data_IF_211981782841
#
_entry.id   IF_211981782841
#
_cell.length_a   1.000
_cell.length_b   1.000
_cell.length_c   1.000
_cell.angle_alpha   90.00
_cell.angle_beta   90.00
_cell.angle_gamma   90.00
#
_symmetry.space_group_name_H-M   'P 1'
#
loop_
_entity.id
_entity.type
_entity.pdbx_description
1 polymer ?
#
# COMPACT_ATOMS: atom_id res chain seq x y z
N UNK A 1 -2.94 -6.40 -17.40
CA UNK A 1 -4.38 -5.41 -16.51
C UNK A 1 -5.53 -6.62 -17.75
N UNK A 2 -5.73 -6.70 -18.45
CA UNK A 2 -6.12 -7.32 -19.32
C UNK A 2 -6.86 -9.17 -18.69
N UNK A 3 -6.11 -9.47 -18.16
CA UNK A 3 -6.12 -11.38 -18.25
C UNK A 3 -6.66 -11.03 -16.73
N UNK A 4 -5.95 -10.28 -15.66
CA UNK A 4 -6.35 -9.81 -14.68
C UNK A 4 -7.60 -9.47 -14.45
N UNK A 5 -8.35 -8.46 -15.26
CA UNK A 5 -9.90 -8.35 -15.28
C UNK A 5 -10.81 -9.25 -15.66
N UNK A 6 -10.11 -10.06 -16.41
CA UNK A 6 -10.87 -11.82 -17.00
C UNK A 6 -11.29 -12.45 -15.93
N UNK A 7 -9.98 -12.63 -15.08
CA UNK A 7 -10.07 -13.25 -14.09
C UNK A 7 -10.75 -12.94 -12.70
N UNK A 8 -10.82 -11.72 -12.48
CA UNK A 8 -11.83 -11.13 -11.37
C UNK A 8 -13.34 -11.21 -11.75
N UNK A 9 -13.90 -11.35 -13.43
CA UNK A 9 -15.36 -11.24 -13.13
C UNK A 9 -15.32 -13.17 -13.50
N UNK A 10 -14.32 -13.81 -14.21
CA UNK A 10 -14.52 -15.52 -13.99
C UNK A 10 -13.41 -16.09 -13.42
N UNK A 11 -12.89 -16.38 -12.08
CA UNK A 11 -11.64 -17.12 -11.82
C UNK A 11 -11.44 -18.01 -12.61
N UNK A 12 -12.48 -18.85 -13.37
CA UNK A 12 -12.25 -20.24 -13.91
C UNK A 12 -11.54 -19.78 -15.25
N UNK A 13 -11.81 -18.55 -15.88
CA UNK A 13 -11.84 -18.55 -17.37
C UNK A 13 -10.57 -18.92 -17.55
N UNK A 14 -10.42 -20.14 -18.83
CA UNK A 14 -9.24 -20.31 -19.50
C UNK A 14 -9.13 -19.57 -20.37
N UNK A 15 -8.18 -18.70 -20.88
CA UNK A 15 -8.07 -17.42 -21.90
C UNK A 15 -6.11 -17.40 -21.99
N UNK A 16 -5.93 -16.86 -23.22
CA UNK A 16 -4.52 -16.23 -23.96
C UNK A 16 -5.50 -15.06 -24.02
N UNK A 17 -4.52 -14.07 -24.22
CA UNK A 17 -4.55 -12.69 -23.64
C UNK A 17 -2.75 -12.36 -24.39
N UNK A 18 -3.05 -11.78 -25.94
CA UNK A 18 -2.12 -11.38 -26.73
C UNK A 18 -2.36 -10.03 -26.99
N UNK A 19 -0.84 -9.10 -26.56
CA UNK A 19 -1.30 -7.54 -26.29
C UNK A 19 -1.72 -6.95 -25.19
N UNK A 20 -1.67 -5.73 -25.10
CA UNK A 20 -1.81 -4.84 -23.92
C UNK A 20 -2.81 -4.25 -23.90
N UNK A 21 -3.36 -3.68 -24.95
CA UNK A 21 -4.63 -2.36 -25.08
C UNK A 21 -6.00 -3.77 -25.70
N UNK A 22 -7.26 -3.32 -24.80
CA UNK A 22 -8.31 -3.97 -24.44
C UNK A 22 -9.18 -3.77 -26.22
N UNK A 23 -8.69 -2.87 -26.37
CA UNK A 23 -9.09 -2.38 -28.35
C UNK A 23 -8.19 -2.88 -29.54
N UNK A 24 -7.28 -3.30 -29.38
CA UNK A 24 -6.17 -4.22 -30.07
C UNK A 24 -5.96 -5.48 -29.92
N UNK A 25 -5.89 -6.16 -28.50
CA UNK A 25 -5.43 -7.41 -27.90
C UNK A 25 -6.19 -8.82 -28.42
N UNK A 26 -5.25 -9.70 -28.80
CA UNK A 26 -6.38 -10.50 -29.25
C UNK A 26 -6.25 -11.55 -28.27
N UNK A 27 -8.10 -12.14 -28.08
CA UNK A 27 -8.59 -13.03 -26.79
C UNK A 27 -8.85 -14.15 -27.88
N UNK A 28 -8.22 -15.26 -27.08
CA UNK A 28 -8.28 -16.57 -27.29
C UNK A 28 -9.13 -17.12 -25.99
N UNK A 29 -10.19 -17.92 -26.07
CA UNK A 29 -11.31 -18.71 -24.99
C UNK A 29 -10.88 -19.94 -25.72
N UNK A 30 -10.53 -20.68 -24.37
CA UNK A 30 -9.92 -21.90 -24.47
C UNK A 30 -11.29 -22.97 -23.30
N UNK A 31 -11.54 -24.06 -23.55
CA UNK A 31 -12.09 -25.23 -22.55
C UNK A 31 -13.64 -24.78 -22.35
N UNK A 32 -14.16 -24.32 -23.50
CA UNK A 32 -15.90 -23.62 -23.58
C UNK A 32 -15.67 -22.92 -22.42
N UNK A 33 -15.17 -21.65 -22.25
CA UNK A 33 -15.20 -20.37 -21.28
C UNK A 33 -15.78 -19.79 -22.37
N UNK A 34 -17.28 -19.12 -21.42
CA UNK A 34 -17.78 -17.98 -22.09
C UNK A 34 -17.38 -16.62 -22.47
N UNK A 35 -17.24 -16.30 -23.28
CA UNK A 35 -16.65 -15.23 -23.75
C UNK A 35 -17.13 -14.00 -23.25
N UNK A 36 -16.27 -13.09 -22.39
CA UNK A 36 -16.72 -11.76 -21.87
C UNK A 36 -16.42 -10.57 -22.38
N UNK A 37 -17.65 -9.88 -22.41
CA UNK A 37 -17.56 -8.70 -23.45
C UNK A 37 -16.33 -7.66 -23.51
N UNK A 38 -15.85 -7.26 -24.09
CA UNK A 38 -14.75 -5.89 -24.08
C UNK A 38 -15.32 -5.06 -22.92
N UNK A 39 -16.44 -4.71 -23.30
CA UNK A 39 -17.14 -3.42 -22.17
C UNK A 39 -16.74 -3.95 -21.01
N UNK A 40 -16.98 -5.21 -20.91
CA UNK A 40 -17.24 -5.62 -19.16
C UNK A 40 -15.87 -6.00 -18.96
N UNK A 41 -14.56 -6.28 -19.26
CA UNK A 41 -13.41 -6.07 -19.47
C UNK A 41 -12.67 -5.05 -19.04
N UNK A 42 -13.27 -4.18 -19.56
CA UNK A 42 -12.75 -2.40 -20.04
C UNK A 42 -13.33 -1.90 -18.49
N UNK A 43 -14.34 -1.84 -18.27
CA UNK A 43 -15.22 -1.69 -16.67
C UNK A 43 -13.94 -2.22 -15.69
N UNK A 44 -14.21 -3.44 -15.69
CA UNK A 44 -13.34 -4.22 -14.27
C UNK A 44 -11.72 -3.51 -14.42
N UNK A 45 -11.29 -3.19 -16.01
CA UNK A 45 -9.19 -2.76 -15.66
C UNK A 45 -10.11 -1.35 -14.70
N UNK A 46 -11.03 -0.69 -15.24
CA UNK A 46 -11.53 0.55 -14.24
C UNK A 46 -11.10 0.68 -13.27
N UNK A 47 -12.06 -0.16 -12.73
CA UNK A 47 -12.36 -0.64 -11.39
C UNK A 47 -10.70 -1.13 -10.49
N UNK A 48 -10.16 -1.92 -11.21
CA UNK A 48 -8.70 -2.40 -10.76
C UNK A 48 -7.76 -0.83 -10.48
N UNK A 49 -7.77 -0.10 -11.91
CA UNK A 49 -7.18 0.83 -11.40
C UNK A 49 -7.63 1.68 -10.22
N UNK A 50 -8.84 1.97 -10.22
CA UNK A 50 -9.36 3.24 -9.30
C UNK A 50 -8.90 2.47 -7.81
N UNK A 51 -8.69 1.30 -7.65
CA UNK A 51 -8.46 0.62 -6.83
C UNK A 51 -6.78 0.72 -6.43
N UNK A 52 -6.40 0.63 -7.27
CA UNK A 52 -4.91 0.50 -7.31
C UNK A 52 -4.42 1.95 -6.55
N UNK A 53 -5.18 3.29 -7.40
CA UNK A 53 -4.97 4.31 -6.97
C UNK A 53 -5.20 4.78 -5.68
N UNK A 54 -6.11 4.72 -5.53
CA UNK A 54 -6.96 4.50 -3.77
C UNK A 54 -6.01 3.89 -2.84
N UNK A 55 -5.33 3.08 -3.47
CA UNK A 55 -4.43 2.40 -2.61
C UNK A 55 -2.83 2.73 -2.78
N UNK A 56 -2.40 4.10 -3.62
CA UNK A 56 -1.06 4.75 -3.58
C UNK A 56 -0.83 5.20 -2.38
N UNK A 57 -1.79 5.71 -1.32
CA UNK A 57 -1.14 6.29 -0.82
C UNK A 57 -0.44 5.08 0.70
N UNK A 58 -0.90 3.85 0.58
CA UNK A 58 -0.52 2.79 1.19
C UNK A 58 1.19 2.66 1.25
N UNK A 59 1.54 2.26 -0.42
CA UNK A 59 2.56 2.00 -1.25
C UNK A 59 3.56 3.29 -1.00
N UNK A 60 3.30 4.54 -1.41
CA UNK A 60 4.04 6.03 -1.07
C UNK A 60 4.55 6.46 0.28
N UNK A 61 3.76 5.47 1.33
CA UNK A 61 4.02 5.70 3.04
C UNK A 61 5.60 5.43 2.93
N UNK A 62 6.41 6.14 2.45
CA UNK A 62 7.76 5.92 3.50
C UNK A 62 7.56 6.42 4.91
N UNK A 63 7.33 5.94 6.22
CA UNK A 63 8.34 6.03 7.39
C UNK A 63 9.70 6.22 7.36
N UNK A 64 9.84 7.23 7.76
CA UNK A 64 11.43 6.82 8.29
C UNK A 64 11.51 5.84 9.64
N UNK A 65 12.82 5.23 9.44
CA UNK A 65 12.89 4.06 10.48
C UNK A 65 12.80 4.27 11.52
N UNK A 66 11.94 3.12 12.43
CA UNK A 66 11.44 3.64 14.06
C UNK A 66 12.29 3.70 15.09
N UNK A 67 13.28 3.96 14.93
CA UNK A 67 14.46 4.22 15.42
C UNK A 67 14.46 6.23 15.80
N UNK A 68 14.51 6.35 14.13
CA UNK A 68 14.47 8.03 14.00
C UNK A 68 13.01 8.47 14.35
N UNK A 69 12.27 7.84 13.70
CA UNK A 69 10.74 7.88 14.58
C UNK A 69 10.43 8.19 16.24
N UNK A 70 11.26 7.53 16.64
CA UNK A 70 11.23 7.44 18.49
C UNK A 70 12.31 8.49 18.74
N UNK A 71 12.86 9.07 18.00
CA UNK A 71 13.93 9.71 18.38
C UNK A 71 13.32 11.24 18.60
N UNK A 72 12.44 11.75 17.15
CA UNK A 72 11.52 12.87 16.84
C UNK A 72 10.49 12.97 17.96
N UNK A 73 9.93 11.90 18.20
CA UNK A 73 9.17 11.66 19.54
C UNK A 73 9.49 12.17 20.82
N UNK A 74 10.67 11.32 20.87
CA UNK A 74 11.35 11.70 22.38
C UNK A 74 11.79 13.32 22.60
N UNK A 75 12.57 13.96 21.74
CA UNK A 75 12.73 15.71 21.21
C UNK A 75 11.41 16.37 21.51
N UNK A 76 10.34 15.94 20.87
CA UNK A 76 9.10 16.76 21.10
C UNK A 76 8.63 16.77 22.50
N UNK A 77 8.35 15.47 23.30
CA UNK A 77 8.10 15.61 24.60
C UNK A 77 9.41 16.44 25.53
N UNK A 78 10.79 16.29 25.28
CA UNK A 78 11.92 16.58 25.84
C UNK A 78 11.85 18.26 25.54
N UNK A 79 11.70 18.57 24.55
CA UNK A 79 11.32 20.61 24.25
C UNK A 79 10.21 21.08 24.84
N UNK A 80 9.07 20.39 25.36
CA UNK A 80 8.10 21.06 25.67
C UNK A 80 7.40 20.27 27.31
N UNK A 81 7.86 21.44 28.54
CA UNK A 81 7.22 21.74 29.28
C UNK A 81 6.12 21.12 29.81
N UNK A 82 5.14 21.41 29.31
CA UNK A 82 3.71 21.08 29.26
C UNK A 82 3.84 19.50 28.89
N UNK A 83 3.88 19.14 27.83
CA UNK A 83 4.30 17.77 27.65
C UNK A 83 4.76 16.84 28.43
N UNK A 84 6.09 17.03 29.12
CA UNK A 84 6.74 16.68 30.13
C UNK A 84 6.24 16.66 31.22
N UNK A 85 5.51 17.45 31.12
CA UNK A 85 4.60 17.17 33.04
C UNK A 85 3.56 16.50 32.58
N UNK A 86 2.33 16.26 31.68
CA UNK A 86 1.27 15.33 31.33
C UNK A 86 1.70 13.84 30.89
N UNK A 87 3.01 13.64 30.18
CA UNK A 87 3.67 12.38 30.17
C UNK A 87 4.72 11.86 30.47
N UNK A 88 4.91 12.53 32.16
CA UNK A 88 5.99 12.52 32.88
C UNK A 88 6.43 10.82 32.97
N UNK A 89 5.62 10.01 33.54
CA UNK A 89 6.02 8.77 33.62
C UNK A 89 6.66 7.74 32.52
N UNK A 90 6.04 7.94 31.20
CA UNK A 90 6.31 7.71 29.85
C UNK A 90 8.21 8.52 29.67
N UNK A 91 8.30 9.74 29.99
CA UNK A 91 9.32 10.74 29.31
C UNK A 91 10.31 9.75 30.41
N UNK A 92 10.09 10.16 31.46
CA UNK A 92 11.52 9.54 32.90
C UNK A 92 12.04 8.16 32.17
N UNK A 93 10.62 7.14 31.78
CA UNK A 93 11.24 5.38 31.63
C UNK A 93 11.90 5.78 30.19
N UNK A 94 11.45 6.70 28.84
CA UNK A 94 12.42 6.75 27.43
C UNK A 94 13.70 7.49 27.60
N UNK A 95 13.98 8.20 28.89
CA UNK A 95 14.92 8.88 29.08
C UNK A 95 16.06 8.18 29.65
N UNK A 96 15.72 7.69 30.64
CA UNK A 96 16.70 6.19 31.19
C UNK A 96 17.05 5.07 30.37
N UNK A 97 16.22 4.95 29.20
CA UNK A 97 17.09 4.30 28.11
C UNK A 97 17.76 5.24 27.05
N UNK A 98 17.37 6.06 26.67
CA UNK A 98 18.82 7.12 26.25
C UNK A 98 19.68 7.33 26.74
N UNK A 99 19.74 7.67 28.04
CA UNK A 99 20.78 7.65 28.73
C UNK A 99 21.59 6.57 28.51
N UNK A 100 21.37 5.41 28.79
CA UNK A 100 21.57 3.93 28.78
C UNK A 100 22.11 4.26 27.20
N UNK A 101 21.68 4.08 26.27
CA UNK A 101 22.01 3.97 24.85
C UNK A 101 22.03 5.15 24.02
N UNK A 102 22.95 6.26 24.32
CA UNK A 102 23.44 7.45 23.76
C UNK A 102 23.56 7.04 22.14
N UNK A 103 22.76 8.15 20.89
CA UNK A 103 23.38 7.73 19.99
C UNK A 103 24.55 8.08 19.31
N UNK A 104 25.50 7.68 19.15
CA UNK A 104 26.65 7.59 18.95
C UNK A 104 26.77 9.01 17.86
N UNK A 105 27.45 10.27 18.28
CA UNK A 105 27.53 11.36 17.31
C UNK A 105 28.30 10.97 15.91
#
# INVERSE_FOLDING_TARGET
>A
MIIKAILKINPNAYVTVRGSDINTCEIEWHNGTTPISKADIEAKIIELEAEYDANQYQRDRVYPSIGDQLDMLWHSIDQNPKLKSEYFEFYEAIKAVKVKHPKNG
#
